data_IF_592437611675
#
_entry.id   IF_592437611675
#
_cell.length_a   1.000
_cell.length_b   1.000
_cell.length_c   1.000
_cell.angle_alpha   90.00
_cell.angle_beta   90.00
_cell.angle_gamma   90.00
#
_symmetry.space_group_name_H-M   'P 1'
#
loop_
_entity.id
_entity.type
_entity.pdbx_description
1 polymer ?
#
# COMPACT_ATOMS: atom_id res chain seq x y z
N UNK A 1 -9.92 19.87 -0.57
CA UNK A 1 -10.19 18.39 -0.19
C UNK A 1 -9.42 17.78 -1.02
N UNK A 2 -8.13 17.41 -1.44
CA UNK A 2 -7.40 16.84 -2.91
C UNK A 2 -6.38 16.04 -1.74
N UNK A 3 -6.17 16.17 -0.33
CA UNK A 3 -4.76 16.24 0.47
C UNK A 3 -5.10 14.43 0.86
N UNK A 4 -5.75 13.77 1.33
CA UNK A 4 -6.09 12.66 1.21
C UNK A 4 -6.41 11.38 0.39
N UNK A 5 -6.96 11.81 -0.68
CA UNK A 5 -6.71 11.34 -2.12
C UNK A 5 -5.95 11.01 -2.68
N UNK A 6 -4.70 11.22 -2.54
CA UNK A 6 -3.49 11.23 -3.12
C UNK A 6 -2.72 10.17 -2.56
N UNK A 7 -2.42 9.89 -1.52
CA UNK A 7 -2.08 9.07 -0.56
C UNK A 7 -1.85 7.50 -0.47
N UNK A 8 -2.96 7.08 -1.00
CA UNK A 8 -3.15 5.80 -1.47
C UNK A 8 -2.64 5.22 -2.72
N UNK A 9 -2.81 6.14 -3.75
CA UNK A 9 -2.47 5.97 -5.26
C UNK A 9 -0.62 5.77 -5.17
N UNK A 10 0.02 6.83 -4.12
CA UNK A 10 1.26 7.16 -4.19
C UNK A 10 1.77 5.83 -3.54
N UNK A 11 1.31 5.53 -2.68
CA UNK A 11 1.72 4.30 -1.72
C UNK A 11 1.39 2.93 -1.95
N UNK A 12 0.60 2.83 -3.22
CA UNK A 12 0.61 1.60 -3.88
C UNK A 12 1.53 1.65 -5.02
N UNK A 13 2.13 2.78 -5.84
CA UNK A 13 2.82 3.00 -6.91
C UNK A 13 3.93 3.00 -6.06
N UNK A 14 4.64 3.17 -5.10
CA UNK A 14 6.12 2.56 -4.62
C UNK A 14 5.90 1.37 -4.10
N UNK A 15 4.86 0.62 -3.40
CA UNK A 15 4.59 -0.99 -3.53
C UNK A 15 4.57 -1.61 -4.46
N UNK A 16 4.32 -1.30 -5.83
CA UNK A 16 4.64 -1.69 -7.01
C UNK A 16 5.82 -1.68 -8.14
N UNK A 17 6.78 -0.75 -6.88
CA UNK A 17 7.70 -0.22 -7.64
C UNK A 17 9.35 -0.83 -7.18
N UNK A 18 9.23 -1.10 -5.95
CA UNK A 18 10.04 -1.53 -4.66
C UNK A 18 10.93 -2.79 -5.33
N UNK A 19 10.06 -3.92 -5.83
CA UNK A 19 10.85 -5.11 -6.86
C UNK A 19 11.63 -4.78 -7.66
N UNK A 20 11.39 -3.76 -8.70
CA UNK A 20 12.11 -3.24 -9.70
C UNK A 20 13.05 -2.53 -9.21
N UNK A 21 13.08 -1.54 -7.71
CA UNK A 21 14.13 -1.44 -7.06
C UNK A 21 15.11 -2.58 -6.34
N UNK A 22 14.74 -2.99 -6.78
CA UNK A 22 15.13 -4.71 -6.01
C UNK A 22 15.29 -4.37 -4.50
N UNK A 23 14.20 -3.62 -3.94
CA UNK A 23 13.79 -3.33 -2.30
C UNK A 23 12.96 -4.54 -2.13
N UNK A 24 13.09 -5.33 -0.39
CA UNK A 24 11.95 -6.76 -0.34
C UNK A 24 10.87 -5.60 -0.05
N UNK A 25 9.81 -5.78 -0.16
CA UNK A 25 8.44 -5.47 0.53
C UNK A 25 8.52 -5.86 1.73
N UNK A 26 8.74 -5.16 2.28
CA UNK A 26 8.34 -5.38 4.17
C UNK A 26 7.58 -5.62 4.71
N UNK A 27 6.92 -5.49 5.81
CA UNK A 27 5.81 -5.74 6.45
C UNK A 27 5.18 -3.96 6.92
N UNK A 28 6.34 -3.12 7.15
CA UNK A 28 6.31 -1.59 6.89
C UNK A 28 5.47 -1.27 5.62
N UNK A 29 6.47 -1.43 4.54
CA UNK A 29 5.69 -1.07 3.44
C UNK A 29 4.04 -1.12 3.10
N UNK A 30 3.79 -2.67 3.25
CA UNK A 30 2.44 -3.01 3.15
C UNK A 30 1.26 -1.96 4.21
N UNK A 31 2.06 -2.39 5.12
CA UNK A 31 1.10 -1.40 6.98
C UNK A 31 0.86 -0.22 6.44
N UNK A 32 1.88 0.27 5.95
CA UNK A 32 1.61 1.92 5.17
C UNK A 32 0.69 2.14 3.85
N UNK A 33 0.74 1.43 2.99
CA UNK A 33 -0.04 1.39 1.41
C UNK A 33 -1.61 0.97 2.74
N UNK A 34 -1.81 -0.13 2.83
CA UNK A 34 -2.63 -0.47 3.62
C UNK A 34 -3.57 0.90 4.90
N UNK A 35 -2.40 1.38 5.49
CA UNK A 35 -3.02 2.76 6.18
C UNK A 35 -3.43 3.95 5.01
N UNK A 36 -2.86 4.03 4.16
CA UNK A 36 -3.25 4.92 3.22
C UNK A 36 -4.56 4.74 2.23
N UNK A 37 -4.68 3.48 1.94
CA UNK A 37 -5.94 2.97 1.60
C UNK A 37 -7.48 3.29 2.52
N UNK A 38 -7.10 2.88 3.99
CA UNK A 38 -8.09 2.83 4.47
C UNK A 38 -8.57 4.78 4.90
N UNK A 39 -7.58 5.09 4.77
CA UNK A 39 -7.99 6.57 4.99
C UNK A 39 -8.27 7.20 3.71
N UNK A 40 -7.99 6.88 2.64
CA UNK A 40 -8.31 7.20 1.55
C UNK A 40 -10.01 6.56 0.97
N UNK A 41 -10.67 5.57 1.66
CA UNK A 41 -11.56 5.30 1.61
C UNK A 41 -11.97 3.91 1.16
N UNK A 42 -10.61 3.21 0.59
CA UNK A 42 -10.36 2.41 -0.51
C UNK A 42 -10.11 1.15 0.54
N UNK A 43 -11.07 0.62 1.41
CA UNK A 43 -11.33 -0.70 1.73
C UNK A 43 -10.50 -2.25 1.43
N UNK A 44 -11.57 -2.38 0.55
CA UNK A 44 -11.11 -3.14 -0.33
C UNK A 44 -9.49 -3.53 -1.17
N UNK A 45 -8.92 -2.20 -1.47
CA UNK A 45 -7.67 -2.26 -1.64
C UNK A 45 -6.60 -2.92 -0.73
N UNK A 46 -7.17 -1.80 0.82
CA UNK A 46 -6.60 -2.76 1.78
C UNK A 46 -6.51 -4.06 2.80
N UNK A 47 -7.84 -4.66 2.34
CA UNK A 47 -8.11 -6.11 2.05
C UNK A 47 -7.57 -7.07 1.20
N UNK A 48 -7.59 -6.56 0.22
CA UNK A 48 -6.19 -7.14 -1.20
C UNK A 48 -5.24 -6.71 -0.52
N UNK A 49 -4.14 -6.29 -0.37
CA UNK A 49 -2.74 -6.00 0.47
C UNK A 49 -2.51 -6.58 1.42
N UNK A 50 -3.84 -6.63 2.25
CA UNK A 50 -3.04 -7.81 3.53
C UNK A 50 -3.52 -9.11 2.79
N UNK A 51 -3.75 -9.59 2.29
CA UNK A 51 -4.27 -11.06 1.18
C UNK A 51 -3.20 -11.23 0.59
N UNK A 52 -2.01 -10.40 -0.05
CA UNK A 52 -0.62 -10.17 -0.72
C UNK A 52 0.61 -10.41 0.48
N UNK A 53 0.47 -10.16 1.46
CA UNK A 53 1.18 -10.00 2.17
C UNK A 53 2.07 -11.74 2.16
N UNK A 54 3.36 -12.30 2.43
CA UNK A 54 3.50 -13.08 2.06
C UNK A 54 3.56 -13.62 3.85
N UNK A 55 2.89 -14.74 3.91
CA UNK A 55 2.53 -15.66 5.04
C UNK A 55 3.88 -16.15 6.21
N UNK A 56 3.72 -15.68 6.47
CA UNK A 56 5.18 -15.42 7.38
C UNK A 56 5.76 -17.25 7.35
#
# INVERSE_FOLDING_TARGET
ACEKAGEWQLALSLLSSMPQMRVARDEISFNAAISACEKGGQWQLSMHLLSSMPDM
#
